data_IF_994385233852
#
_entry.id   IF_994385233852
#
_cell.length_a   1.000
_cell.length_b   1.000
_cell.length_c   1.000
_cell.angle_alpha   90.00
_cell.angle_beta   90.00
_cell.angle_gamma   90.00
#
_symmetry.space_group_name_H-M   'P 1'
#
loop_
_entity.id
_entity.type
_entity.pdbx_description
1 polymer ?
#
# COMPACT_ATOMS: atom_id res chain seq x y z
N UNK A 1 17.62 -18.41 -1.68
CA UNK A 1 17.34 -17.27 -3.14
C UNK A 1 17.69 -15.58 -2.82
N UNK A 2 17.51 -15.31 -3.24
CA UNK A 2 17.96 -13.87 -3.58
C UNK A 2 16.98 -12.66 -3.67
N UNK A 3 17.18 -11.60 -2.38
CA UNK A 3 16.20 -10.95 -2.24
C UNK A 3 16.62 -9.49 -3.16
N UNK A 4 15.92 -9.07 -3.63
CA UNK A 4 16.40 -7.68 -4.73
C UNK A 4 15.05 -6.46 -4.10
N UNK A 5 16.15 -5.43 -3.91
CA UNK A 5 15.50 -4.43 -3.42
C UNK A 5 15.00 -3.46 -4.43
N UNK A 6 13.63 -3.36 -4.49
CA UNK A 6 12.95 -2.22 -5.29
C UNK A 6 12.79 -1.23 -4.84
N UNK A 7 12.78 -0.19 -5.00
CA UNK A 7 12.83 1.79 -5.18
C UNK A 7 12.40 1.90 -6.64
N UNK A 8 11.62 3.19 -6.24
CA UNK A 8 11.12 4.03 -6.87
C UNK A 8 11.42 5.11 -6.71
N UNK A 9 11.42 6.51 -7.42
CA UNK A 9 11.06 8.07 -6.78
C UNK A 9 9.48 8.49 -7.10
N UNK A 10 8.40 7.67 -7.72
CA UNK A 10 7.14 7.54 -7.86
C UNK A 10 6.41 7.09 -6.65
N UNK A 11 6.82 6.75 -5.63
CA UNK A 11 6.34 6.19 -4.22
C UNK A 11 7.51 7.13 -2.96
N UNK A 12 7.17 7.43 -1.95
CA UNK A 12 7.88 8.13 -1.09
C UNK A 12 9.24 7.07 -1.15
N UNK A 13 9.79 7.94 -0.23
CA UNK A 13 11.16 7.34 -0.23
C UNK A 13 11.21 6.50 0.83
N UNK A 14 12.10 5.32 1.26
CA UNK A 14 12.63 4.57 2.25
C UNK A 14 13.46 5.32 3.31
N UNK A 15 12.97 5.61 4.03
CA UNK A 15 13.45 6.60 4.99
C UNK A 15 14.33 5.80 6.24
N UNK A 16 15.31 5.18 6.73
CA UNK A 16 15.40 4.63 7.30
C UNK A 16 16.08 2.99 7.16
N UNK A 17 16.25 1.48 8.03
CA UNK A 17 16.94 0.37 7.83
C UNK A 17 15.52 -0.28 7.11
N UNK A 18 15.22 -0.08 6.01
CA UNK A 18 13.93 -0.56 5.10
C UNK A 18 14.10 -0.33 3.59
N UNK A 19 13.61 -1.01 3.15
CA UNK A 19 13.45 -0.95 1.45
C UNK A 19 12.00 -0.73 1.74
N UNK A 20 11.74 0.01 0.26
CA UNK A 20 10.51 0.34 -0.32
C UNK A 20 9.51 -1.15 -0.41
N UNK A 21 10.30 -1.94 -1.11
CA UNK A 21 9.39 -3.51 -1.55
C UNK A 21 11.10 -4.42 -1.54
N UNK A 22 10.74 -5.99 -1.53
CA UNK A 22 11.28 -6.75 -1.62
C UNK A 22 10.64 -7.91 -2.63
N UNK A 23 11.65 -8.14 -3.58
CA UNK A 23 11.14 -9.20 -4.31
C UNK A 23 12.42 -10.44 -4.23
N UNK A 24 11.76 -11.42 -4.25
CA UNK A 24 11.86 -12.41 -3.59
C UNK A 24 11.20 -13.53 -4.44
N UNK A 25 11.82 -14.38 -5.38
CA UNK A 25 11.32 -15.86 -6.04
C UNK A 25 10.49 -14.96 -6.91
N UNK A 26 9.33 -15.16 -6.85
CA UNK A 26 7.75 -14.87 -7.75
C UNK A 26 7.43 -13.72 -6.52
N UNK A 27 7.04 -13.69 -5.30
CA UNK A 27 6.89 -12.78 -4.64
C UNK A 27 7.29 -11.44 -4.59
N UNK A 28 6.52 -10.01 -3.97
CA UNK A 28 7.22 -8.59 -3.70
C UNK A 28 5.97 -8.93 -2.35
N UNK A 29 7.53 -8.18 -1.29
CA UNK A 29 6.64 -7.55 -0.26
C UNK A 29 7.13 -6.21 -0.19
N UNK A 30 5.42 -5.43 -0.23
CA UNK A 30 5.74 -4.02 0.07
C UNK A 30 5.59 -3.62 0.87
N UNK A 31 6.38 -2.72 1.53
CA UNK A 31 6.36 -1.64 2.89
C UNK A 31 4.91 -1.25 3.26
N UNK A 32 4.77 -0.97 4.53
CA UNK A 32 3.46 -0.37 4.83
C UNK A 32 3.48 1.12 4.03
N UNK A 33 2.53 2.08 3.18
CA UNK A 33 2.30 3.17 3.02
C UNK A 33 1.25 3.98 3.98
N UNK A 34 2.07 5.08 3.95
CA UNK A 34 0.94 6.28 4.56
C UNK A 34 1.13 7.06 3.19
N UNK A 35 -0.33 8.23 3.27
CA UNK A 35 -0.17 9.00 2.21
C UNK A 35 0.45 10.17 1.95
N UNK A 36 1.80 9.77 1.77
CA UNK A 36 2.79 10.70 1.31
C UNK A 36 2.56 10.79 0.01
N UNK A 37 3.27 12.23 -0.35
CA UNK A 37 3.59 12.85 -1.65
C UNK A 37 5.01 12.29 -1.68
N UNK A 38 5.36 11.69 -3.16
CA UNK A 38 6.75 11.24 -3.32
C UNK A 38 7.82 12.39 -3.86
N UNK A 39 6.85 13.47 -4.06
CA UNK A 39 8.01 14.75 -4.29
C UNK A 39 7.90 15.74 -3.05
N UNK A 40 6.97 15.99 -2.33
CA UNK A 40 6.97 16.92 -1.49
C UNK A 40 7.32 16.27 -0.10
N UNK A 41 6.98 14.57 0.20
CA UNK A 41 7.23 14.12 1.70
C UNK A 41 6.28 14.61 2.56
N UNK A 42 5.31 15.58 2.20
CA UNK A 42 3.99 15.79 2.81
C UNK A 42 3.01 14.77 2.95
N UNK A 43 2.30 14.45 3.71
CA UNK A 43 1.12 13.99 4.29
C UNK A 43 -0.16 14.51 3.64
N UNK A 44 -1.06 13.88 2.46
CA UNK A 44 -1.96 14.37 1.14
C UNK A 44 -3.60 13.90 2.01
N UNK A 45 -4.05 14.69 1.91
CA UNK A 45 -5.91 14.39 2.05
C UNK A 45 -6.08 14.53 3.82
N UNK A 46 -7.10 15.11 3.54
CA UNK A 46 -7.83 15.65 5.29
C UNK A 46 -8.56 14.69 5.40
N UNK A 47 -9.06 13.28 4.91
CA UNK A 47 -9.83 12.67 5.24
C UNK A 47 -9.35 11.08 4.86
N UNK A 48 -9.77 10.10 5.64
CA UNK A 48 -9.35 9.08 4.91
C UNK A 48 -9.85 8.33 4.10
N UNK A 49 -10.60 8.71 3.23
CA UNK A 49 -11.16 8.35 1.52
C UNK A 49 -9.72 8.95 0.66
N UNK A 50 -9.48 9.97 0.99
CA UNK A 50 -8.24 11.00 0.20
C UNK A 50 -7.09 10.22 0.64
N UNK A 51 -6.54 9.94 1.83
CA UNK A 51 -5.47 9.38 2.03
C UNK A 51 -5.62 7.85 2.38
N UNK A 52 -6.78 7.09 1.57
CA UNK A 52 -6.50 5.58 1.21
C UNK A 52 -6.15 5.93 -0.23
N UNK A 53 -6.90 6.77 -0.99
CA UNK A 53 -6.36 6.93 -2.15
C UNK A 53 -4.76 7.34 -3.04
N UNK A 54 -4.00 8.09 -2.22
CA UNK A 54 -2.62 8.40 -2.25
C UNK A 54 -1.77 7.09 -1.39
N UNK A 55 -2.42 6.56 -0.65
CA UNK A 55 -1.79 5.27 -0.09
C UNK A 55 -1.37 4.08 -1.88
N UNK A 56 -2.93 4.10 -2.03
CA UNK A 56 -3.16 3.04 -2.86
C UNK A 56 -2.32 3.11 -4.25
N UNK A 57 -1.85 4.78 -4.77
CA UNK A 57 -1.02 5.03 -5.78
C UNK A 57 0.07 4.68 -5.42
N UNK A 58 0.82 5.49 -4.00
CA UNK A 58 1.69 4.65 -3.57
C UNK A 58 2.26 3.42 -3.66
N UNK A 59 1.12 2.82 -3.03
CA UNK A 59 1.42 0.45 -3.34
C UNK A 59 1.44 0.49 -5.50
N UNK A 60 0.82 1.15 -5.89
CA UNK A 60 1.27 0.87 -7.72
C UNK A 60 2.33 0.93 -7.98
N UNK A 61 2.49 2.43 -7.63
CA UNK A 61 4.05 2.83 -7.98
C UNK A 61 5.20 1.71 -7.85
N UNK A 62 5.45 1.34 -6.61
CA UNK A 62 6.16 0.54 -6.01
C UNK A 62 5.99 -1.03 -6.80
N UNK A 63 5.00 -1.54 -6.91
CA UNK A 63 4.09 -2.82 -7.73
C UNK A 63 4.65 -2.61 -8.93
N UNK A 64 4.34 -1.77 -10.01
CA UNK A 64 4.82 -1.70 -11.73
C UNK A 64 5.93 -1.10 -11.48
N UNK A 65 6.63 -0.85 -10.89
CA UNK A 65 8.05 -0.83 -10.73
C UNK A 65 9.00 -2.55 -10.42
N UNK A 66 8.52 -3.44 -9.94
CA UNK A 66 8.33 -4.60 -9.34
C UNK A 66 8.07 -5.52 -10.25
N UNK A 67 7.58 -5.39 -11.08
CA UNK A 67 6.68 -6.24 -11.80
C UNK A 67 5.59 -6.82 -11.74
N UNK A 68 5.10 -6.12 -11.10
CA UNK A 68 3.83 -7.04 -10.09
C UNK A 68 3.02 -5.28 -10.46
N UNK A 69 0.97 -5.80 -10.03
CA UNK A 69 0.37 -4.71 -10.49
C UNK A 69 -0.80 -5.17 -9.14
N UNK A 70 -1.70 -4.33 -8.70
CA UNK A 70 -2.78 -4.19 -8.00
C UNK A 70 -3.47 -5.69 -8.26
N UNK A 71 -4.03 -5.90 -9.61
CA UNK A 71 -4.43 -7.19 -9.49
C UNK A 71 -3.13 -7.94 -9.23
N UNK A 72 -2.25 -8.44 -9.46
CA UNK A 72 -1.62 -9.26 -8.82
C UNK A 72 -1.45 -9.39 -7.00
N UNK A 73 -1.71 -8.50 -6.56
CA UNK A 73 -2.20 -8.12 -4.83
C UNK A 73 -2.75 -9.55 -4.68
N UNK A 74 -2.20 -10.70 -3.43
CA UNK A 74 -2.92 -11.35 -2.80
C UNK A 74 -3.39 -11.43 -1.52
N UNK A 75 -2.61 -10.50 -0.55
CA UNK A 75 -2.53 -9.95 0.59
C UNK A 75 -2.51 -8.69 0.97
N UNK A 76 -3.11 -8.07 1.57
CA UNK A 76 -3.01 -6.70 2.12
C UNK A 76 -3.30 -6.74 3.97
N UNK A 77 -2.38 -5.51 4.60
CA UNK A 77 -3.25 -5.68 5.70
C UNK A 77 -3.33 -4.09 5.80
N UNK A 78 -4.83 -3.54 6.17
CA UNK A 78 -5.24 -2.37 6.51
C UNK A 78 -4.93 -2.12 7.44
N UNK A 79 -3.77 -0.79 8.20
CA UNK A 79 -4.17 -0.30 9.66
C UNK A 79 -4.78 0.89 9.39
N UNK A 80 -5.51 1.33 10.60
CA UNK A 80 -6.74 2.46 10.75
C UNK A 80 -6.21 3.24 11.84
N UNK A 81 -5.96 4.94 11.88
CA UNK A 81 -6.12 5.24 13.13
C UNK A 81 -7.39 4.83 14.01
N UNK A 82 -8.72 4.59 13.57
CA UNK A 82 -9.45 4.94 14.07
C UNK A 82 -10.33 3.44 13.47
N UNK A 83 -11.47 2.53 14.02
CA UNK A 83 -12.01 1.96 13.52
C UNK A 83 -13.43 2.56 12.86
N UNK A 84 -13.67 3.80 13.08
CA UNK A 84 -14.96 4.33 12.67
C UNK A 84 -14.57 4.48 11.13
N UNK A 85 -13.38 4.73 10.60
CA UNK A 85 -12.95 5.27 9.44
C UNK A 85 -13.11 3.70 8.76
N UNK A 86 -13.65 2.92 8.95
CA UNK A 86 -13.66 1.69 8.40
C UNK A 86 -14.39 1.30 6.70
N UNK A 87 -15.91 2.07 6.94
CA UNK A 87 -16.46 1.94 6.16
C UNK A 87 -15.75 2.80 4.65
N UNK A 88 -15.84 4.39 5.20
CA UNK A 88 -15.24 5.04 4.24
C UNK A 88 -13.83 4.63 3.83
N UNK A 89 -12.71 4.27 4.24
CA UNK A 89 -11.87 3.60 3.96
C UNK A 89 -12.08 2.28 2.52
N UNK A 90 -12.97 1.61 3.24
CA UNK A 90 -12.92 0.49 2.12
C UNK A 90 -14.01 0.97 0.66
N UNK A 91 -15.11 1.79 1.00
CA UNK A 91 -15.22 2.31 -0.56
C UNK A 91 -14.23 2.77 -1.57
N UNK A 92 -13.08 3.33 -0.80
CA UNK A 92 -12.41 3.35 -2.02
C UNK A 92 -11.34 2.47 -1.92
N UNK A 93 -11.06 1.52 -1.22
CA UNK A 93 -10.28 0.35 -1.33
C UNK A 93 -11.03 -0.12 -2.32
N UNK A 94 -12.07 -1.22 -2.32
CA UNK A 94 -12.74 -1.01 -3.34
C UNK A 94 -13.07 -1.05 -4.22
N UNK A 95 -12.90 0.12 -5.32
CA UNK A 95 -12.34 0.85 -6.26
C UNK A 95 -11.46 0.35 -6.88
N UNK A 96 -10.50 -0.29 -6.20
CA UNK A 96 -8.93 -0.51 -6.77
C UNK A 96 -8.74 -2.34 -6.63
N UNK A 97 -9.75 -2.88 -5.53
CA UNK A 97 -9.39 -4.20 -5.44
C UNK A 97 -10.60 -5.17 -6.17
N UNK A 98 -11.63 -4.94 -6.09
CA UNK A 98 -12.58 -5.79 -6.43
C UNK A 98 -12.81 -5.30 -7.96
N UNK A 99 -13.73 -6.14 -8.27
CA UNK A 99 -13.85 -5.74 -9.82
C UNK A 99 -14.02 -7.30 -10.84
N UNK A 100 -14.77 -7.52 -11.97
CA UNK A 100 -15.35 -8.30 -12.56
C UNK A 100 -13.53 -8.88 -13.17
N UNK A 101 -13.32 -10.27 -12.62
CA UNK A 101 -12.32 -11.17 -13.25
C UNK A 101 -11.54 -10.97 -12.16
N UNK A 102 -11.38 -10.07 -11.34
CA UNK A 102 -10.78 -9.84 -10.01
C UNK A 102 -10.66 -10.71 -9.13
N UNK A 103 -9.47 -11.03 -8.53
CA UNK A 103 -9.58 -11.95 -7.07
C UNK A 103 -9.28 -11.12 -6.37
N UNK A 104 -10.44 -10.71 -5.02
CA UNK A 104 -9.66 -9.75 -4.32
C UNK A 104 -8.84 -10.19 -3.48
N UNK A 105 -8.01 -9.77 -2.48
CA UNK A 105 -6.54 -10.13 -1.78
C UNK A 105 -7.09 -10.71 -0.59
N UNK A 106 -6.64 -11.42 -0.38
CA UNK A 106 -6.87 -11.73 1.68
C UNK A 106 -6.82 -10.71 2.01
N UNK A 107 -7.78 -10.25 3.57
CA UNK A 107 -7.13 -9.00 3.97
C UNK A 107 -7.06 -9.20 5.75
N UNK A 108 -6.64 -8.11 6.37
CA UNK A 108 -6.71 -8.15 7.88
C UNK A 108 -6.80 -6.40 7.65
N UNK A 109 -8.27 -6.11 8.71
CA UNK A 109 -8.04 -4.45 8.69
C UNK A 109 -8.30 -4.43 10.12
N UNK A 110 -7.13 -3.69 10.61
CA UNK A 110 -7.37 -3.42 12.71
C UNK A 110 -7.09 -1.44 12.59
N UNK A 111 -7.65 -1.22 13.51
CA UNK A 111 -6.88 0.14 14.58
C UNK A 111 -5.85 -0.39 15.12
N UNK A 112 -5.18 0.88 14.99
CA UNK A 112 -3.71 0.46 15.95
C UNK A 112 -3.95 1.96 17.03
N UNK A 113 -2.75 1.67 17.70
CA UNK A 113 -2.71 2.71 18.93
C UNK A 113 -2.56 4.22 18.04
N UNK A 114 -1.67 4.22 17.18
CA UNK A 114 -0.88 5.47 16.24
C UNK A 114 -0.43 5.03 14.93
N UNK A 115 -0.65 5.81 13.94
CA UNK A 115 0.39 5.74 12.84
C UNK A 115 1.22 6.69 12.87
N UNK A 116 2.28 6.73 11.97
CA UNK A 116 3.63 7.97 11.55
C UNK A 116 2.84 8.92 11.16
N UNK A 117 3.65 9.87 11.65
CA UNK A 117 3.20 10.94 10.80
C UNK A 117 1.15 11.39 11.01
N UNK A 118 0.93 10.84 11.97
CA UNK A 118 -0.93 10.92 12.30
C UNK A 118 -1.80 11.04 11.06
N UNK A 119 -0.70 9.75 10.53
CA UNK A 119 -1.80 9.23 9.00
C UNK A 119 -3.16 8.47 9.75
N UNK A 120 -3.85 8.51 8.76
CA UNK A 120 -5.44 8.03 8.82
C UNK A 120 -5.17 5.90 8.92
N UNK A 121 -4.78 5.65 7.83
CA UNK A 121 -4.64 4.44 7.83
C UNK A 121 -3.50 4.68 6.68
N UNK A 122 -2.83 3.01 6.82
CA UNK A 122 -1.65 2.80 6.48
C UNK A 122 -1.73 1.30 5.68
N UNK A 123 -1.25 0.59 4.61
CA UNK A 123 -1.24 -0.63 3.92
C UNK A 123 -0.12 -1.07 3.28
N UNK A 124 -0.04 -2.37 4.05
CA UNK A 124 1.80 -3.08 3.25
C UNK A 124 0.77 -4.20 2.35
N UNK A 125 1.04 -4.76 1.62
CA UNK A 125 1.01 -5.75 0.73
C UNK A 125 1.88 -6.89 -0.07
N UNK A 126 1.60 -7.65 -0.06
CA UNK A 126 1.80 -8.70 -0.66
C UNK A 126 1.34 -8.89 -2.27
N UNK A 127 2.54 -9.10 -3.29
CA UNK A 127 2.07 -9.43 -4.36
C UNK A 127 2.70 -10.65 -5.35
N UNK A 128 2.33 -10.85 -6.27
CA UNK A 128 2.69 -12.36 -7.33
C UNK A 128 3.57 -11.20 -8.75
N UNK A 129 4.66 -11.73 -9.12
CA UNK A 129 5.42 -10.95 -10.25
C UNK A 129 4.24 -11.77 -11.55
N UNK A 130 4.11 -10.86 -12.07
CA UNK A 130 3.65 -11.18 -13.74
C UNK A 130 4.56 -11.18 -14.67
N UNK A 131 4.00 -12.98 -15.10
CA UNK A 131 5.02 -13.09 -15.86
C UNK A 131 5.15 -13.02 -17.39
#
# INVERSE_FOLDING_TARGET
MQRTRISTSHAPAAIGPYSQAVRTGEFVYVSGQIALDPTSGELVGDDVQAQTHRVVQNLQAILTNAGASLASVVKTTVFLARMSDFQAMNAVYATYFEGPERVAPARSTVAVAELPRKALVEIECVALVEG
#
